data_IF_186873453454
#
_entry.id   IF_186873453454
#
_cell.length_a   1.000
_cell.length_b   1.000
_cell.length_c   1.000
_cell.angle_alpha   90.00
_cell.angle_beta   90.00
_cell.angle_gamma   90.00
#
_symmetry.space_group_name_H-M   'P 1'
#
loop_
_entity.id
_entity.type
_entity.pdbx_description
1 polymer ?
#
# COMPACT_ATOMS: atom_id res chain seq x y z
N UNK A 1 -8.86 -1.95 15.42
CA UNK A 1 -9.01 -2.37 16.80
C UNK A 1 -10.58 -1.57 17.46
N UNK A 2 -11.15 -1.98 16.27
CA UNK A 2 -12.45 -1.53 16.07
C UNK A 2 -13.82 -2.67 16.80
N UNK A 3 -14.69 -2.53 17.94
CA UNK A 3 -15.56 -3.00 18.37
C UNK A 3 -16.77 -2.67 17.98
N UNK A 4 -17.89 -3.46 17.02
CA UNK A 4 -19.50 -2.84 17.01
C UNK A 4 -19.70 -4.14 17.29
N UNK A 5 -20.44 -4.34 18.76
CA UNK A 5 -21.67 -5.66 18.65
C UNK A 5 -22.84 -4.81 18.41
N UNK A 6 -23.32 -6.70 17.78
CA UNK A 6 -24.51 -7.39 18.17
C UNK A 6 -25.81 -6.07 18.34
N UNK A 7 -26.34 -6.29 16.99
CA UNK A 7 -27.70 -6.08 16.53
C UNK A 7 -28.67 -7.59 16.99
N UNK A 8 -29.02 -7.77 17.65
CA UNK A 8 -30.24 -8.94 17.79
C UNK A 8 -31.10 -8.59 17.21
N UNK A 9 -31.98 -9.47 16.78
CA UNK A 9 -32.86 -9.63 16.00
C UNK A 9 -34.01 -10.38 16.22
N UNK A 10 -35.05 -10.36 17.16
CA UNK A 10 -35.66 -11.31 17.89
C UNK A 10 -37.39 -10.78 17.12
N UNK A 11 -37.89 -12.11 16.62
CA UNK A 11 -39.49 -11.30 15.83
C UNK A 11 -40.35 -12.09 17.35
N UNK A 12 -41.03 -10.96 17.64
CA UNK A 12 -42.29 -10.73 18.81
C UNK A 12 -43.16 -12.04 18.13
N UNK A 13 -43.66 -12.87 18.04
CA UNK A 13 -45.33 -13.33 17.69
C UNK A 13 -46.02 -13.36 18.86
N UNK A 14 -47.30 -12.44 18.36
CA UNK A 14 -48.46 -12.82 19.38
C UNK A 14 -48.78 -13.29 18.48
N UNK A 15 -49.94 -14.84 19.55
CA UNK A 15 -51.15 -14.79 19.62
C UNK A 15 -51.43 -15.23 20.79
N UNK A 16 -52.53 -14.98 21.55
CA UNK A 16 -53.08 -15.06 22.99
C UNK A 16 -54.46 -16.06 22.78
N UNK A 17 -54.17 -17.72 23.13
CA UNK A 17 -55.44 -18.24 23.36
C UNK A 17 -55.77 -18.94 24.45
N UNK A 18 -56.50 -17.77 25.01
CA UNK A 18 -57.60 -18.05 26.16
C UNK A 18 -58.03 -19.78 26.40
N UNK A 19 -57.55 -19.77 27.66
CA UNK A 19 -57.80 -21.44 28.11
C UNK A 19 -59.53 -21.76 28.79
N UNK A 20 -60.32 -21.72 28.02
CA UNK A 20 -61.40 -22.22 28.56
C UNK A 20 -61.35 -23.57 29.47
N UNK A 21 -61.38 -22.81 30.65
CA UNK A 21 -61.78 -24.43 31.72
C UNK A 21 -62.67 -24.93 31.24
N UNK A 22 -62.38 -25.92 30.95
CA UNK A 22 -64.07 -26.91 30.90
C UNK A 22 -64.70 -27.66 31.96
N UNK A 23 -66.00 -26.76 32.47
CA UNK A 23 -66.77 -26.88 33.17
C UNK A 23 -67.57 -28.34 32.95
N UNK A 24 -67.49 -29.25 34.07
CA UNK A 24 -67.76 -30.39 34.33
C UNK A 24 -69.14 -30.53 34.29
N UNK A 25 -69.54 -31.36 33.37
CA UNK A 25 -70.90 -31.74 32.79
C UNK A 25 -71.36 -32.73 33.34
N UNK A 26 -71.89 -32.40 34.65
CA UNK A 26 -72.20 -34.11 35.11
C UNK A 26 -73.71 -34.89 34.45
N UNK A 27 -73.32 -35.77 34.13
CA UNK A 27 -74.19 -36.32 33.16
C UNK A 27 -75.22 -37.85 34.04
N UNK A 28 -76.33 -37.24 33.83
CA UNK A 28 -77.60 -37.78 34.68
C UNK A 28 -78.03 -38.75 33.06
N UNK A 29 -78.45 -39.70 34.03
CA UNK A 29 -78.64 -40.96 33.08
C UNK A 29 -80.21 -40.80 33.09
N UNK A 30 -80.47 -40.78 31.69
CA UNK A 30 -81.60 -41.21 31.27
C UNK A 30 -81.73 -41.86 30.06
N UNK A 31 -82.73 -42.73 29.82
CA UNK A 31 -82.58 -44.06 29.18
C UNK A 31 -82.51 -43.73 27.79
N UNK A 32 -81.91 -43.79 26.61
CA UNK A 32 -82.42 -44.02 25.02
C UNK A 32 -80.96 -44.73 24.53
N UNK A 33 -80.83 -45.92 24.65
CA UNK A 33 -79.75 -46.61 23.48
C UNK A 33 -79.73 -46.65 22.33
N UNK A 34 -81.07 -46.07 21.47
CA UNK A 34 -80.75 -45.58 20.47
C UNK A 34 -79.93 -43.94 19.70
N UNK A 35 -80.18 -43.51 20.15
CA UNK A 35 -79.88 -41.75 19.84
C UNK A 35 -77.70 -41.43 20.48
N UNK A 36 -77.75 -42.59 21.10
CA UNK A 36 -76.15 -42.39 22.12
C UNK A 36 -75.37 -42.51 20.57
N UNK A 37 -76.06 -43.75 19.92
CA UNK A 37 -74.96 -44.69 18.60
C UNK A 37 -74.62 -43.62 17.58
N UNK A 38 -76.11 -43.04 17.22
CA UNK A 38 -75.41 -41.70 15.90
C UNK A 38 -74.58 -40.23 16.19
N UNK A 39 -74.61 -40.46 17.87
CA UNK A 39 -73.98 -39.07 18.39
C UNK A 39 -72.31 -39.74 18.28
N UNK A 40 -71.83 -41.01 18.84
CA UNK A 40 -70.40 -41.54 19.33
C UNK A 40 -69.89 -41.47 17.68
N UNK A 41 -71.22 -41.77 16.14
CA UNK A 41 -71.16 -42.05 15.08
C UNK A 41 -70.20 -40.47 14.27
N UNK A 42 -70.96 -39.73 14.59
CA UNK A 42 -70.89 -38.64 13.91
C UNK A 42 -69.39 -38.24 14.63
N UNK A 43 -69.24 -37.83 15.95
CA UNK A 43 -68.06 -37.16 16.34
C UNK A 43 -66.76 -38.56 15.71
N UNK A 44 -66.92 -39.85 15.71
CA UNK A 44 -65.79 -40.40 14.94
C UNK A 44 -65.25 -39.89 14.10
N UNK A 45 -66.58 -39.24 13.17
CA UNK A 45 -66.77 -38.94 11.17
C UNK A 45 -65.68 -37.59 11.45
N UNK A 46 -66.09 -36.66 12.62
CA UNK A 46 -65.32 -35.67 12.46
C UNK A 46 -64.06 -35.69 12.94
N UNK A 47 -63.45 -36.39 14.37
CA UNK A 47 -62.11 -36.78 14.24
C UNK A 47 -61.15 -37.30 13.47
N UNK A 48 -62.07 -38.78 12.43
CA UNK A 48 -61.75 -38.93 11.44
C UNK A 48 -61.16 -37.64 9.89
N UNK A 49 -61.92 -36.63 9.74
CA UNK A 49 -61.83 -35.72 8.99
C UNK A 49 -60.96 -34.74 9.82
N UNK A 50 -60.30 -34.56 10.90
CA UNK A 50 -59.45 -33.69 11.57
C UNK A 50 -58.06 -34.59 11.31
N UNK A 51 -58.21 -35.96 11.43
CA UNK A 51 -57.10 -36.93 11.88
C UNK A 51 -56.57 -36.76 9.78
N UNK A 52 -57.12 -37.14 8.59
CA UNK A 52 -57.03 -37.09 7.67
C UNK A 52 -56.16 -35.55 7.47
N UNK A 53 -57.10 -34.10 7.91
CA UNK A 53 -56.26 -33.07 7.29
C UNK A 53 -55.14 -32.90 7.96
N UNK A 54 -54.54 -33.12 9.15
CA UNK A 54 -53.66 -32.92 9.59
C UNK A 54 -52.71 -34.34 9.10
N UNK A 55 -52.54 -35.56 8.72
CA UNK A 55 -51.83 -36.57 7.72
C UNK A 55 -51.66 -35.65 6.68
N UNK A 56 -52.25 -35.19 6.07
CA UNK A 56 -52.49 -33.95 4.46
C UNK A 56 -51.38 -32.85 4.78
N UNK A 57 -51.63 -32.24 6.03
CA UNK A 57 -51.01 -31.04 6.57
C UNK A 57 -49.06 -31.36 6.63
N UNK A 58 -49.06 -32.72 7.66
CA UNK A 58 -48.10 -33.55 7.77
C UNK A 58 -46.97 -33.76 6.45
N UNK A 59 -47.88 -34.64 5.29
CA UNK A 59 -47.09 -34.50 4.12
C UNK A 59 -46.50 -33.39 3.45
N UNK A 60 -47.75 -32.47 3.10
CA UNK A 60 -46.83 -30.95 2.57
C UNK A 60 -46.04 -30.60 3.68
N UNK A 61 -45.91 -30.89 4.64
CA UNK A 61 -44.89 -29.72 5.30
C UNK A 61 -43.23 -30.70 5.48
N UNK A 62 -43.66 -31.81 4.84
CA UNK A 62 -42.12 -32.99 4.80
C UNK A 62 -41.59 -32.50 3.21
N UNK A 63 -42.97 -32.84 2.33
CA UNK A 63 -42.33 -32.16 0.73
C UNK A 63 -41.66 -30.80 1.36
N UNK A 64 -42.23 -29.47 1.66
CA UNK A 64 -41.29 -28.22 1.97
C UNK A 64 -40.01 -28.65 2.55
N UNK A 65 -40.01 -29.12 3.55
CA UNK A 65 -38.91 -29.72 4.49
C UNK A 65 -38.07 -29.98 3.17
N UNK A 66 -38.21 -31.44 2.31
CA UNK A 66 -36.97 -32.02 1.52
C UNK A 66 -36.42 -31.07 0.30
N UNK A 67 -37.16 -29.95 0.10
CA UNK A 67 -37.14 -28.94 -1.01
C UNK A 67 -36.07 -27.92 -0.38
N UNK A 68 -36.15 -27.58 0.60
CA UNK A 68 -35.93 -27.05 1.15
C UNK A 68 -34.66 -27.28 1.61
N UNK A 69 -33.95 -28.52 2.63
CA UNK A 69 -32.83 -29.33 2.23
C UNK A 69 -32.08 -29.15 1.16
N UNK A 70 -32.83 -29.59 0.15
CA UNK A 70 -31.66 -29.50 -1.51
C UNK A 70 -31.35 -28.13 -1.72
N UNK A 71 -32.31 -27.34 -1.55
CA UNK A 71 -32.09 -26.24 -1.54
C UNK A 71 -30.64 -24.79 -1.00
N UNK A 72 -30.68 -25.48 0.14
CA UNK A 72 -29.85 -25.49 1.51
C UNK A 72 -28.33 -25.81 1.14
N UNK A 73 -28.36 -27.45 0.67
CA UNK A 73 -27.12 -27.83 0.22
C UNK A 73 -26.66 -27.51 -1.22
N UNK A 74 -27.69 -26.61 -2.15
CA UNK A 74 -27.18 -26.04 -3.36
C UNK A 74 -26.46 -24.72 -3.26
N UNK A 75 -27.10 -24.00 -1.87
CA UNK A 75 -26.38 -22.86 -1.10
C UNK A 75 -25.44 -23.07 -0.92
N UNK A 76 -24.81 -23.74 0.53
CA UNK A 76 -23.60 -24.07 0.67
C UNK A 76 -23.07 -24.52 -0.42
N UNK A 77 -23.07 -25.24 -1.31
CA UNK A 77 -22.19 -25.73 -2.44
C UNK A 77 -21.35 -24.67 -2.86
N UNK A 78 -22.57 -23.52 -3.21
CA UNK A 78 -22.24 -22.72 -4.26
C UNK A 78 -20.95 -21.41 -2.85
N UNK A 79 -21.74 -21.56 -1.83
CA UNK A 79 -20.80 -20.66 -0.74
C UNK A 79 -19.05 -21.39 -0.87
N UNK A 80 -19.03 -21.99 -0.31
CA UNK A 80 -17.64 -22.83 -0.68
C UNK A 80 -16.97 -22.59 -1.80
N UNK A 81 -17.76 -22.99 -2.83
CA UNK A 81 -16.85 -22.39 -4.68
C UNK A 81 -16.53 -20.64 -3.91
N UNK A 82 -17.65 -19.91 -3.68
CA UNK A 82 -17.01 -18.99 -3.41
C UNK A 82 -16.17 -18.50 -2.57
N UNK A 83 -16.19 -18.87 -1.28
CA UNK A 83 -15.05 -18.85 -0.46
C UNK A 83 -13.34 -19.31 -1.23
N UNK A 84 -13.44 -20.23 -1.56
CA UNK A 84 -12.64 -20.44 -2.61
C UNK A 84 -12.21 -19.30 -3.66
N UNK A 85 -12.76 -19.25 -4.34
CA UNK A 85 -12.63 -17.46 -5.15
C UNK A 85 -11.90 -16.42 -4.23
N UNK A 86 -12.56 -15.99 -3.57
CA UNK A 86 -11.92 -15.13 -2.60
C UNK A 86 -10.78 -15.56 -1.96
N UNK A 87 -10.60 -16.10 -1.26
CA UNK A 87 -8.93 -16.86 -0.53
C UNK A 87 -7.91 -16.56 -1.98
N UNK A 88 -8.26 -17.35 -3.06
CA UNK A 88 -7.35 -16.72 -4.30
C UNK A 88 -7.15 -15.28 -4.68
N UNK A 89 -8.38 -14.64 -4.42
CA UNK A 89 -8.40 -13.27 -4.86
C UNK A 89 -7.24 -12.71 -4.21
N UNK A 90 -7.78 -13.06 -2.58
CA UNK A 90 -7.05 -11.99 -1.63
C UNK A 90 -5.63 -12.71 -1.88
N UNK A 91 -5.03 -13.91 -1.99
CA UNK A 91 -3.71 -14.29 -2.28
C UNK A 91 -3.16 -13.20 -3.37
N UNK A 92 -4.06 -13.03 -4.34
CA UNK A 92 -3.24 -12.77 -5.62
C UNK A 92 -2.61 -11.06 -5.56
N UNK A 93 -3.93 -10.70 -4.80
CA UNK A 93 -3.92 -9.06 -4.54
C UNK A 93 -2.99 -8.94 -3.37
N UNK A 94 -2.65 -9.64 -2.13
CA UNK A 94 -1.59 -9.59 -1.13
C UNK A 94 0.07 -9.74 -1.79
N UNK A 95 0.15 -11.26 -3.15
CA UNK A 95 1.38 -10.78 -4.25
C UNK A 95 1.38 -10.01 -4.90
N UNK A 96 0.51 -8.77 -5.50
CA UNK A 96 0.97 -8.20 -6.45
C UNK A 96 1.12 -6.60 -5.86
N UNK A 97 0.43 -6.75 -4.37
CA UNK A 97 1.30 -5.63 -3.31
C UNK A 97 2.28 -5.57 -2.96
N UNK A 98 2.81 -6.84 -2.86
CA UNK A 98 4.34 -7.33 -2.07
C UNK A 98 4.96 -6.83 -3.31
N UNK A 99 5.20 -7.28 -3.93
CA UNK A 99 5.56 -7.17 -5.39
C UNK A 99 5.49 -5.70 -5.95
N UNK A 100 4.89 -4.16 -5.79
CA UNK A 100 4.79 -3.42 -6.18
C UNK A 100 5.71 -2.79 -4.94
N UNK A 101 5.64 -3.03 -3.35
CA UNK A 101 6.13 -2.36 -2.24
C UNK A 101 7.55 -2.70 -2.83
N UNK A 102 8.29 -4.27 -3.13
CA UNK A 102 9.39 -4.76 -3.55
C UNK A 102 10.15 -3.77 -4.35
N UNK A 103 9.24 -3.65 -5.74
CA UNK A 103 9.62 -2.92 -6.62
C UNK A 103 10.42 -1.53 -6.37
N UNK A 104 9.17 -0.56 -5.83
CA UNK A 104 9.13 0.62 -5.49
C UNK A 104 10.87 0.75 -4.08
N UNK A 105 10.64 -0.29 -3.21
CA UNK A 105 11.69 -0.25 -2.31
C UNK A 105 12.92 -0.65 -3.04
N UNK A 106 13.21 -1.15 -4.09
CA UNK A 106 14.51 -1.32 -4.37
C UNK A 106 15.10 -0.23 -5.71
N UNK A 107 14.02 0.56 -6.22
CA UNK A 107 14.56 1.84 -7.04
C UNK A 107 14.41 2.49 -5.71
N UNK A 108 14.02 2.84 -4.91
CA UNK A 108 14.76 3.85 -3.83
C UNK A 108 15.94 2.95 -3.07
N UNK A 109 16.71 2.09 -2.52
CA UNK A 109 17.37 1.78 -2.89
C UNK A 109 18.58 2.09 -3.95
N UNK A 110 18.50 1.92 -5.02
CA UNK A 110 18.83 2.26 -6.18
C UNK A 110 19.40 3.92 -6.46
N UNK A 111 18.19 4.47 -5.92
CA UNK A 111 18.75 5.59 -5.89
C UNK A 111 19.45 6.77 -5.00
N UNK A 112 19.32 5.91 -3.75
CA UNK A 112 19.96 6.54 -2.52
C UNK A 112 21.54 5.77 -2.63
N UNK A 113 22.23 4.71 -3.44
CA UNK A 113 23.52 4.78 -4.01
C UNK A 113 23.67 5.57 -4.64
N UNK A 114 23.06 6.00 -5.73
CA UNK A 114 23.54 6.73 -6.50
C UNK A 114 23.67 8.46 -6.26
N UNK A 115 23.12 8.55 -5.05
CA UNK A 115 23.00 9.57 -4.51
C UNK A 115 24.27 10.05 -3.51
N UNK A 116 24.65 8.48 -2.33
CA UNK A 116 25.75 8.32 -1.87
C UNK A 116 27.21 8.63 -2.62
N UNK A 117 27.20 8.40 -4.22
CA UNK A 117 28.15 8.32 -5.01
C UNK A 117 28.30 10.04 -5.23
N UNK A 118 27.36 10.72 -5.62
CA UNK A 118 27.60 12.15 -5.83
C UNK A 118 27.67 12.86 -4.62
N UNK A 119 27.42 12.59 -3.18
CA UNK A 119 28.23 13.09 -2.19
C UNK A 119 29.21 12.75 -2.14
N UNK A 120 30.02 11.44 -2.20
CA UNK A 120 31.40 11.20 -2.33
C UNK A 120 32.18 12.51 -3.75
N UNK A 121 31.54 12.41 -4.92
CA UNK A 121 32.01 12.73 -5.75
C UNK A 121 32.28 14.49 -5.55
N UNK A 122 31.31 15.47 -4.91
CA UNK A 122 30.99 16.49 -4.30
C UNK A 122 32.06 16.63 -4.04
N UNK A 123 32.69 15.81 -2.60
CA UNK A 123 33.38 15.90 -1.41
C UNK A 123 35.24 15.90 -2.32
N UNK A 124 35.53 14.72 -3.30
CA UNK A 124 36.34 14.93 -3.85
C UNK A 124 36.43 16.26 -5.14
N UNK A 125 35.35 16.51 -5.21
CA UNK A 125 35.47 17.87 -6.18
C UNK A 125 36.10 19.27 -5.33
N UNK A 126 35.74 19.07 -4.39
CA UNK A 126 35.49 19.98 -3.09
C UNK A 126 37.49 20.20 -2.78
N UNK A 127 37.16 18.69 -2.72
CA UNK A 127 39.52 18.92 -1.94
C UNK A 127 40.31 19.18 -2.71
N UNK A 128 39.81 18.90 -4.79
CA UNK A 128 40.61 19.18 -5.66
C UNK A 128 40.57 20.79 -5.98
N UNK A 129 39.25 21.36 -5.69
CA UNK A 129 39.33 22.95 -5.86
C UNK A 129 40.12 23.68 -4.92
N UNK A 130 39.54 23.51 -3.25
CA UNK A 130 40.60 23.94 -2.63
C UNK A 130 42.44 24.02 -2.75
N UNK A 131 42.79 22.52 -3.05
CA UNK A 131 44.42 22.52 -3.65
C UNK A 131 44.71 23.51 -4.66
N UNK A 132 43.55 23.87 -5.81
CA UNK A 132 43.67 24.87 -6.76
C UNK A 132 43.75 26.15 -6.31
N UNK A 133 42.69 26.33 -5.53
CA UNK A 133 42.76 27.64 -4.56
C UNK A 133 44.24 27.86 -4.23
N UNK A 134 44.68 26.78 -3.20
CA UNK A 134 45.94 27.17 -2.55
C UNK A 134 47.21 27.48 -3.64
N UNK A 135 47.30 26.65 -4.33
CA UNK A 135 47.76 26.88 -5.92
C UNK A 135 48.09 27.80 -6.02
N UNK A 136 46.86 28.71 -6.81
CA UNK A 136 46.45 29.63 -7.72
C UNK A 136 46.74 31.19 -6.81
N UNK A 137 46.29 30.91 -5.55
CA UNK A 137 46.81 31.85 -4.76
C UNK A 137 48.19 32.31 -4.67
N UNK A 138 48.79 31.09 -3.75
CA UNK A 138 50.41 30.96 -3.61
C UNK A 138 51.28 31.34 -5.30
N UNK A 139 51.03 30.94 -6.55
CA UNK A 139 51.57 31.76 -7.59
C UNK A 139 51.18 32.98 -8.12
N UNK A 140 50.11 33.42 -7.81
CA UNK A 140 49.28 34.94 -7.64
C UNK A 140 50.56 35.99 -6.82
N UNK A 141 50.52 35.44 -5.35
CA UNK A 141 51.99 35.80 -4.81
C UNK A 141 52.84 36.45 -5.24
N UNK A 142 53.41 35.26 -5.74
CA UNK A 142 55.03 35.41 -6.28
C UNK A 142 54.53 36.21 -7.63
N UNK A 143 53.74 35.67 -8.42
CA UNK A 143 53.79 37.10 -9.77
C UNK A 143 53.54 38.33 -9.53
N UNK A 144 53.16 38.88 -7.87
CA UNK A 144 52.60 40.15 -7.93
C UNK A 144 54.19 40.50 -7.28
N UNK A 145 55.07 40.22 -6.88
CA UNK A 145 56.20 40.04 -6.38
C UNK A 145 57.01 40.31 -7.83
N UNK A 146 57.11 39.70 -8.51
CA UNK A 146 57.38 40.24 -10.04
C UNK A 146 57.14 41.08 -10.78
N UNK A 147 56.01 41.77 -10.14
CA UNK A 147 55.07 42.24 -10.74
C UNK A 147 54.27 41.61 -12.73
N UNK A 148 53.94 40.72 -12.13
CA UNK A 148 53.35 39.98 -13.59
C UNK A 148 52.25 39.37 -13.47
N UNK A 149 51.58 40.63 -12.52
CA UNK A 149 50.23 39.65 -11.99
C UNK A 149 49.01 39.87 -13.60
N UNK A 150 48.27 39.18 -14.05
CA UNK A 150 47.54 38.73 -15.37
C UNK A 150 46.23 39.59 -14.60
N UNK A 151 45.27 40.43 -16.12
CA UNK A 151 44.49 41.08 -15.82
C UNK A 151 43.01 40.04 -15.00
N UNK A 152 42.86 38.76 -15.29
CA UNK A 152 42.18 37.47 -15.27
C UNK A 152 42.97 36.10 -14.90
N UNK A 153 42.62 35.25 -13.84
CA UNK A 153 43.00 34.07 -13.66
C UNK A 153 42.55 33.24 -13.98
N UNK A 154 43.33 32.89 -15.13
CA UNK A 154 42.84 31.80 -15.85
C UNK A 154 44.19 31.15 -16.40
N UNK A 155 44.11 29.89 -16.59
CA UNK A 155 45.22 29.21 -17.32
C UNK A 155 46.02 30.39 -18.73
N UNK A 156 44.86 30.18 -19.09
CA UNK A 156 46.10 31.06 -20.57
C UNK A 156 46.66 32.64 -20.59
N UNK A 157 45.39 33.38 -19.63
CA UNK A 157 46.72 34.74 -19.50
C UNK A 157 47.59 34.66 -18.16
N UNK A 158 47.70 33.70 -16.85
CA UNK A 158 48.56 33.59 -16.83
C UNK A 158 50.05 32.84 -17.31
N UNK A 159 49.95 31.98 -18.08
CA UNK A 159 50.96 31.83 -18.85
C UNK A 159 51.32 32.71 -20.33
N UNK A 160 50.67 33.30 -20.58
CA UNK A 160 50.44 34.66 -21.48
C UNK A 160 51.05 35.83 -20.39
N UNK A 161 51.00 35.80 -19.04
CA UNK A 161 52.08 36.86 -18.63
C UNK A 161 53.19 37.26 -18.03
N UNK A 162 53.40 35.23 -17.92
CA UNK A 162 54.32 34.91 -17.66
C UNK A 162 55.44 35.02 -18.65
N UNK A 163 55.15 34.51 -19.80
CA UNK A 163 56.24 34.04 -21.12
C UNK A 163 56.36 35.37 -21.89
N UNK A 164 55.64 36.67 -21.59
CA UNK A 164 55.67 38.04 -22.14
C UNK A 164 57.23 38.50 -21.67
N UNK A 165 57.16 38.54 -20.41
CA UNK A 165 57.75 38.60 -19.28
C UNK A 165 59.16 37.93 -19.37
N UNK A 166 59.34 36.65 -19.74
CA UNK A 166 60.79 36.29 -20.12
C UNK A 166 61.21 36.19 -21.13
N UNK A 167 60.16 36.75 -22.52
CA UNK A 167 61.18 37.21 -23.64
C UNK A 167 61.67 38.48 -23.86
N UNK A 168 60.99 39.17 -23.02
CA UNK A 168 61.46 40.83 -22.54
C UNK A 168 62.71 40.83 -21.86
N UNK A 169 62.91 40.12 -20.77
CA UNK A 169 64.13 39.38 -19.79
C UNK A 169 64.97 39.10 -21.17
N UNK A 170 64.87 38.11 -21.62
CA UNK A 170 66.31 37.16 -22.84
C UNK A 170 66.30 38.85 -23.90
N UNK A 171 65.48 39.39 -24.18
CA UNK A 171 65.94 40.58 -25.14
C UNK A 171 66.90 41.14 -24.63
N UNK A 172 66.71 41.73 -23.60
CA UNK A 172 67.50 42.77 -22.58
C UNK A 172 68.62 42.14 -22.04
N UNK A 173 68.57 40.58 -21.84
CA UNK A 173 69.94 40.17 -22.05
C UNK A 173 70.70 40.00 -22.97
N UNK A 174 70.33 39.53 -24.47
CA UNK A 174 70.67 39.86 -25.44
C UNK A 174 71.67 40.81 -26.07
N UNK A 175 70.64 42.32 -25.98
CA UNK A 175 71.24 43.22 -26.23
C UNK A 175 72.62 43.75 -25.66
N UNK A 176 72.07 43.38 -24.15
CA UNK A 176 73.18 44.15 -23.20
C UNK A 176 74.89 43.30 -23.51
N UNK A 177 74.52 41.89 -23.40
CA UNK A 177 75.22 41.13 -24.25
C UNK A 177 75.98 41.44 -25.98
N UNK A 178 75.31 41.80 -26.81
CA UNK A 178 75.96 42.82 -27.76
C UNK A 178 76.13 44.36 -27.50
N UNK A 179 76.09 44.46 -26.38
CA UNK A 179 76.62 46.22 -26.54
C UNK A 179 78.20 46.22 -26.34
N UNK A 180 79.39 46.81 -27.25
CA UNK A 180 80.32 46.91 -26.80
C UNK A 180 80.59 47.80 -25.47
N UNK A 181 81.87 47.32 -24.99
CA UNK A 181 82.47 47.22 -23.80
C UNK A 181 82.43 48.94 -23.26
N UNK A 182 82.33 49.66 -24.01
CA UNK A 182 82.70 51.46 -24.11
C UNK A 182 81.06 52.13 -23.99
N UNK A 183 80.01 51.37 -24.28
CA UNK A 183 78.64 52.06 -24.09
C UNK A 183 77.78 51.64 -22.27
N UNK A 184 78.72 50.50 -22.01
CA UNK A 184 78.21 50.35 -20.79
C UNK A 184 78.38 51.11 -19.65
N UNK A 185 79.37 51.73 -19.50
CA UNK A 185 80.34 52.91 -18.58
C UNK A 185 79.37 54.10 -18.71
N UNK A 186 78.63 54.45 -19.90
CA UNK A 186 77.86 55.81 -19.61
C UNK A 186 76.54 55.44 -18.88
N UNK A 187 76.05 54.17 -18.12
CA UNK A 187 75.00 54.02 -17.62
C UNK A 187 75.23 54.18 -15.91
N UNK A 188 75.69 53.97 -15.73
CA UNK A 188 76.13 54.01 -13.84
C UNK A 188 76.43 55.50 -13.43
#
# INVERSE_FOLDING_TARGET
>A
MERLNDVGFLPQSSDGINRHTTTHCSLRKLKGDDSINYLEDREAMELYSQVRAQKEEIQILREQIATACVREMQLRNEKYILEGKFADLRMAMDEKQNETITSAFNELVRRRADLDENVKLINDLKAVEDERYIFISSMMGLLAEYGNCPHVINASSISSSIKVRTINTEIIYLVWWTMPYNDLLAHF
#
